data_IF_731996259354
#
_entry.id   IF_731996259354
#
_cell.length_a   1.000
_cell.length_b   1.000
_cell.length_c   1.000
_cell.angle_alpha   90.00
_cell.angle_beta   90.00
_cell.angle_gamma   90.00
#
_symmetry.space_group_name_H-M   'P 1'
#
loop_
_entity.id
_entity.type
_entity.pdbx_description
1 polymer ?
#
# COMPACT_ATOMS: atom_id res chain seq x y z
N UNK A 1 -23.71 -1.68 16.21
CA UNK A 1 -24.01 -0.04 16.26
C UNK A 1 -25.38 -0.65 17.84
N UNK A 2 -26.07 -1.49 17.24
CA UNK A 2 -27.94 -1.82 18.00
C UNK A 2 -27.32 -2.31 19.71
N UNK A 3 -25.91 -3.40 19.66
CA UNK A 3 -25.81 -3.46 20.97
C UNK A 3 -24.85 -2.82 22.20
N UNK A 4 -23.96 -1.51 21.23
CA UNK A 4 -22.97 -0.91 21.61
C UNK A 4 -22.10 -1.77 22.68
N UNK A 5 -22.01 -1.12 23.63
CA UNK A 5 -20.99 -1.98 24.76
C UNK A 5 -20.65 -3.21 25.00
N UNK A 6 -22.32 -3.80 24.86
CA UNK A 6 -22.55 -5.16 25.07
C UNK A 6 -22.21 -6.24 23.71
N UNK A 7 -21.83 -5.55 22.91
CA UNK A 7 -21.46 -6.41 21.35
C UNK A 7 -20.21 -7.03 21.10
N UNK A 8 -19.89 -8.18 21.27
CA UNK A 8 -18.65 -9.13 21.48
C UNK A 8 -17.62 -8.36 20.38
N UNK A 9 -17.79 -7.48 19.46
CA UNK A 9 -16.84 -7.00 18.20
C UNK A 9 -16.37 -5.41 18.62
N UNK A 10 -17.14 -4.97 20.00
CA UNK A 10 -16.56 -3.56 20.43
C UNK A 10 -14.79 -3.32 20.14
N UNK A 11 -14.13 -4.41 20.82
CA UNK A 11 -12.60 -4.59 20.56
C UNK A 11 -12.23 -5.02 19.03
N UNK A 12 -12.68 -4.90 18.37
CA UNK A 12 -12.24 -5.08 16.68
C UNK A 12 -11.93 -4.24 16.14
N UNK A 13 -12.59 -2.62 16.87
CA UNK A 13 -12.14 -1.71 15.55
C UNK A 13 -11.23 -0.71 16.86
N UNK A 14 -10.81 0.37 15.88
CA UNK A 14 -9.85 0.80 16.66
C UNK A 14 -10.27 1.42 17.71
N UNK A 15 -10.51 2.91 18.31
CA UNK A 15 -10.93 3.61 18.81
C UNK A 15 -12.69 3.86 19.17
N UNK A 16 -13.79 3.91 19.88
CA UNK A 16 -14.79 3.98 19.88
C UNK A 16 -15.06 4.78 21.13
N UNK A 17 -15.89 5.71 21.00
CA UNK A 17 -16.87 6.16 22.11
C UNK A 17 -17.89 6.19 22.14
N UNK A 18 -18.48 5.67 23.75
CA UNK A 18 -20.40 5.55 23.36
C UNK A 18 -21.13 6.58 23.76
N UNK A 19 -20.17 7.70 24.25
CA UNK A 19 -20.66 9.44 24.77
C UNK A 19 -20.29 10.30 23.57
N UNK A 20 -19.67 9.90 22.44
CA UNK A 20 -19.52 10.74 20.97
C UNK A 20 -20.44 11.10 20.08
N UNK A 21 -19.97 11.31 18.89
CA UNK A 21 -20.98 11.23 17.87
C UNK A 21 -20.00 11.66 16.20
N UNK A 22 -20.27 10.57 15.23
CA UNK A 22 -20.16 10.62 14.33
C UNK A 22 -20.46 11.58 13.60
N UNK A 23 -20.16 11.61 12.35
CA UNK A 23 -20.89 12.53 11.06
C UNK A 23 -22.28 12.30 10.79
N UNK A 24 -22.72 11.02 11.02
CA UNK A 24 -23.89 10.63 10.96
C UNK A 24 -24.74 10.70 11.90
N UNK A 25 -24.35 11.85 13.34
CA UNK A 25 -24.91 11.65 14.37
C UNK A 25 -26.07 10.25 15.32
N UNK A 26 -25.16 9.25 15.32
CA UNK A 26 -25.91 8.43 15.93
C UNK A 26 -24.97 7.65 17.22
N UNK A 27 -24.67 8.99 17.74
CA UNK A 27 -24.47 8.76 18.97
C UNK A 27 -23.40 8.03 19.30
N UNK A 28 -22.39 7.81 18.03
CA UNK A 28 -21.10 7.27 18.08
C UNK A 28 -19.82 7.64 17.89
N UNK A 29 -18.99 7.65 18.33
CA UNK A 29 -17.29 8.40 17.80
C UNK A 29 -16.75 6.87 17.30
N UNK A 30 -16.05 6.93 16.41
CA UNK A 30 -15.19 5.83 15.93
C UNK A 30 -14.13 6.63 15.18
N UNK A 31 -12.95 5.80 15.43
CA UNK A 31 -11.98 5.93 14.66
C UNK A 31 -11.64 5.73 12.93
N UNK A 32 -12.17 6.74 12.30
CA UNK A 32 -11.93 6.19 10.65
C UNK A 32 -10.71 6.59 10.55
N UNK A 33 -10.08 5.77 9.19
CA UNK A 33 -8.80 5.97 8.31
C UNK A 33 -8.90 7.83 7.75
N UNK A 34 -8.09 8.85 8.29
CA UNK A 34 -7.99 9.60 8.11
C UNK A 34 -9.02 10.64 8.22
N UNK A 35 -9.54 10.39 9.13
CA UNK A 35 -11.11 10.76 9.47
C UNK A 35 -12.30 10.52 8.92
N UNK A 36 -12.05 9.74 7.69
CA UNK A 36 -13.13 9.28 7.22
C UNK A 36 -13.99 8.20 7.40
N UNK A 37 -15.81 8.42 8.15
CA UNK A 37 -16.09 7.45 9.14
C UNK A 37 -16.89 6.49 8.07
N UNK A 38 -16.66 6.43 6.33
CA UNK A 38 -16.74 5.46 5.82
C UNK A 38 -16.27 4.09 5.84
N UNK A 39 -14.57 4.61 6.38
CA UNK A 39 -13.35 3.74 6.51
C UNK A 39 -12.97 3.60 7.73
N UNK A 40 -13.91 2.63 8.39
CA UNK A 40 -13.58 2.17 9.50
C UNK A 40 -12.48 1.72 10.37
N UNK A 41 -11.38 1.93 11.11
CA UNK A 41 -10.19 0.88 11.18
C UNK A 41 -10.52 0.41 12.48
N UNK A 42 -10.31 -1.46 11.91
CA UNK A 42 -9.84 -2.40 12.37
C UNK A 42 -8.82 -2.30 13.07
N UNK A 43 -9.14 -2.94 14.90
CA UNK A 43 -8.14 -2.89 15.89
C UNK A 43 -6.55 -4.25 15.52
N UNK A 44 -6.36 -3.92 14.72
CA UNK A 44 -5.07 -4.78 13.99
C UNK A 44 -3.96 -5.43 15.33
N UNK A 45 -3.83 -5.31 16.67
CA UNK A 45 -3.63 -5.38 17.70
C UNK A 45 -4.71 -6.48 18.77
N UNK A 46 -5.80 -6.67 18.21
CA UNK A 46 -6.97 -7.30 18.35
C UNK A 46 -6.63 -9.08 18.33
N UNK A 47 -6.49 -9.85 18.77
CA UNK A 47 -6.36 -11.37 18.57
C UNK A 47 -7.42 -11.56 17.35
N UNK A 48 -8.32 -11.49 17.76
CA UNK A 48 -9.41 -12.34 16.69
C UNK A 48 -9.89 -11.80 15.62
N UNK A 49 -9.37 -10.23 16.08
CA UNK A 49 -8.99 -10.18 14.52
C UNK A 49 -8.42 -9.99 13.45
N UNK A 50 -7.15 -10.59 14.09
CA UNK A 50 -5.77 -10.71 13.28
C UNK A 50 -6.22 -12.51 12.93
N UNK A 51 -6.55 -13.11 13.41
CA UNK A 51 -7.16 -14.69 13.15
C UNK A 51 -8.15 -14.72 12.08
N UNK A 52 -9.44 -13.53 12.25
CA UNK A 52 -9.80 -13.70 11.27
C UNK A 52 -9.27 -13.49 10.16
N UNK A 53 -8.27 -12.30 10.05
CA UNK A 53 -8.11 -11.70 8.99
C UNK A 53 -7.39 -13.11 8.19
N UNK A 54 -6.39 -13.67 9.14
CA UNK A 54 -5.36 -14.58 8.68
C UNK A 54 -6.42 -15.90 7.98
N UNK A 55 -6.98 -16.06 8.64
CA UNK A 55 -8.51 -17.31 8.04
C UNK A 55 -8.96 -16.74 6.97
N UNK A 56 -9.11 -15.62 6.80
CA UNK A 56 -9.25 -15.39 5.38
C UNK A 56 -8.70 -15.73 4.55
N UNK A 57 -7.35 -15.06 4.81
CA UNK A 57 -5.93 -15.11 3.56
C UNK A 57 -5.60 -16.82 3.43
N UNK A 58 -5.97 -17.44 4.02
CA UNK A 58 -5.67 -18.74 4.16
C UNK A 58 -6.41 -19.19 3.26
N UNK A 59 -8.10 -19.03 3.45
CA UNK A 59 -9.37 -19.64 2.48
C UNK A 59 -9.06 -19.19 1.24
N UNK A 60 -8.57 -18.23 0.94
CA UNK A 60 -8.24 -17.70 -0.58
C UNK A 60 -6.97 -18.44 -1.16
N UNK A 61 -5.91 -18.53 -0.08
CA UNK A 61 -4.35 -19.74 -0.72
C UNK A 61 -5.41 -21.46 -1.30
N UNK A 62 -6.08 -21.26 -0.32
CA UNK A 62 -6.67 -22.74 -0.67
C UNK A 62 -7.36 -22.92 -1.87
N UNK A 63 -8.51 -21.95 -1.79
CA UNK A 63 -9.60 -22.00 -2.85
C UNK A 63 -9.09 -21.36 -4.03
N UNK A 64 -8.43 -20.02 -4.58
CA UNK A 64 -7.85 -19.43 -5.17
C UNK A 64 -6.39 -19.46 -5.56
N UNK A 65 -5.87 -20.27 -4.85
CA UNK A 65 -4.11 -20.56 -5.26
C UNK A 65 -3.80 -19.11 -5.56
N UNK A 66 -3.74 -18.16 -4.80
CA UNK A 66 -3.30 -16.85 -4.85
C UNK A 66 -1.95 -17.38 -4.26
N UNK A 67 -0.59 -16.25 -5.10
CA UNK A 67 0.55 -16.08 -5.07
C UNK A 67 0.81 -15.11 -3.85
N UNK A 68 -0.25 -14.04 -3.41
CA UNK A 68 0.59 -12.56 -2.80
C UNK A 68 -0.83 -12.10 -2.43
N UNK A 69 -0.74 -10.74 -1.80
CA UNK A 69 -1.60 -9.53 -1.32
C UNK A 69 -0.60 -8.89 -1.88
N UNK A 70 -1.52 -7.80 -1.81
CA UNK A 70 -1.79 -5.93 -1.87
C UNK A 70 -2.27 -5.54 -0.59
N UNK A 71 -1.57 -4.95 -0.19
CA UNK A 71 -2.14 -4.17 0.99
C UNK A 71 -2.63 -2.85 0.91
N UNK A 72 -3.71 -2.36 0.93
CA UNK A 72 -4.45 -0.91 1.05
C UNK A 72 -3.83 0.08 2.36
N UNK A 73 -3.03 1.12 1.76
CA UNK A 73 -2.79 2.23 2.84
C UNK A 73 -1.76 1.32 4.20
N UNK A 74 -0.94 0.58 3.18
CA UNK A 74 0.19 -0.17 3.95
C UNK A 74 0.97 0.50 5.44
N UNK A 75 1.23 2.14 4.70
CA UNK A 75 1.97 3.11 5.50
C UNK A 75 1.10 3.26 7.15
N UNK A 76 -0.27 3.03 7.46
CA UNK A 76 -1.12 3.38 8.71
C UNK A 76 -1.36 1.80 9.35
N UNK A 77 -0.40 0.66 8.57
CA UNK A 77 -0.78 -0.33 9.33
C UNK A 77 0.35 -0.55 10.36
N UNK A 78 -0.30 -1.35 11.49
CA UNK A 78 0.68 -1.78 12.92
C UNK A 78 1.46 -2.45 12.71
N UNK A 79 2.88 -2.35 12.53
CA UNK A 79 4.50 -2.57 11.82
C UNK A 79 4.25 -4.00 12.92
N UNK A 80 3.57 -4.28 13.67
CA UNK A 80 3.90 -5.67 14.74
C UNK A 80 2.75 -6.80 13.76
N UNK A 81 1.44 -6.19 13.44
CA UNK A 81 0.72 -6.98 12.51
C UNK A 81 1.18 -7.33 11.13
N UNK A 82 1.90 -6.22 10.61
CA UNK A 82 2.82 -6.67 9.41
C UNK A 82 3.94 -7.27 9.54
N UNK A 83 4.91 -7.69 10.69
CA UNK A 83 5.68 -8.71 10.75
C UNK A 83 4.38 -10.49 10.65
N UNK A 84 4.03 -9.99 11.97
CA UNK A 84 3.22 -11.49 11.91
C UNK A 84 2.40 -11.61 10.66
N UNK A 85 1.80 -10.95 10.15
CA UNK A 85 1.05 -11.28 8.43
C UNK A 85 2.55 -11.88 7.63
N UNK A 86 4.07 -11.41 7.40
CA UNK A 86 4.58 -11.91 6.89
C UNK A 86 4.61 -13.39 7.25
N UNK A 87 5.35 -13.53 8.51
CA UNK A 87 5.59 -14.94 9.20
C UNK A 87 4.44 -15.81 8.43
N UNK A 88 3.35 -15.64 8.91
CA UNK A 88 1.83 -16.47 8.61
C UNK A 88 1.99 -16.50 6.92
N UNK A 89 1.96 -15.35 6.43
CA UNK A 89 2.36 -16.05 4.56
C UNK A 89 3.33 -16.77 4.54
N UNK A 90 4.37 -16.72 5.01
CA UNK A 90 5.53 -17.62 4.00
C UNK A 90 5.23 -18.74 4.94
N UNK A 91 4.41 -19.24 6.29
CA UNK A 91 4.11 -20.26 6.52
C UNK A 91 3.01 -21.42 5.47
N UNK A 92 2.17 -20.39 4.76
CA UNK A 92 1.06 -20.99 3.64
C UNK A 92 1.60 -21.16 2.64
N UNK A 93 2.61 -20.41 1.99
CA UNK A 93 2.84 -20.90 0.66
C UNK A 93 4.26 -20.17 0.35
N UNK A 94 5.28 -20.95 0.09
CA UNK A 94 6.76 -20.45 -0.61
C UNK A 94 6.66 -19.33 -1.51
N UNK A 95 7.80 -18.38 -1.28
CA UNK A 95 7.21 -17.17 -2.32
C UNK A 95 6.47 -16.39 -2.17
N UNK A 96 5.67 -16.10 -1.31
CA UNK A 96 3.93 -15.99 -0.78
C UNK A 96 4.61 -13.99 -1.22
N UNK A 97 4.11 -13.22 -1.77
CA UNK A 97 4.30 -11.85 -2.39
C UNK A 97 3.67 -10.94 -1.48
N UNK A 98 4.24 -10.21 -0.33
CA UNK A 98 3.16 -9.04 -0.10
C UNK A 98 3.80 -7.90 -0.37
N UNK A 99 3.25 -6.87 -0.81
CA UNK A 99 3.62 -5.98 -1.62
C UNK A 99 2.02 -4.93 -0.93
N UNK A 100 2.73 -3.59 -0.37
CA UNK A 100 2.14 -2.43 0.02
C UNK A 100 1.39 -0.98 -0.95
N UNK A 101 0.71 -0.25 -0.61
CA UNK A 101 0.55 0.73 -0.76
C UNK A 101 1.10 1.74 -0.02
N UNK A 102 1.87 2.31 -0.56
CA UNK A 102 2.52 3.37 -0.10
C UNK A 102 2.75 4.92 -0.72
N UNK A 103 1.93 5.79 -0.42
CA UNK A 103 2.44 7.18 -1.57
C UNK A 103 3.33 7.98 -1.09
N UNK A 104 4.15 7.84 -0.11
CA UNK A 104 5.08 8.87 0.56
C UNK A 104 6.37 8.31 1.84
N UNK A 105 7.25 8.93 2.27
CA UNK A 105 8.01 8.56 3.05
C UNK A 105 9.11 7.82 2.50
N UNK A 106 9.19 7.64 3.64
CA UNK A 106 11.04 6.61 3.73
C UNK A 106 10.00 4.81 3.35
N UNK A 107 9.83 4.02 2.49
CA UNK A 107 9.93 3.06 2.09
C UNK A 107 10.26 1.68 2.89
N UNK A 108 11.31 2.08 3.43
CA UNK A 108 12.31 1.27 4.26
C UNK A 108 11.71 1.17 5.59
N UNK A 109 10.70 1.82 6.18
CA UNK A 109 10.14 1.41 7.61
C UNK A 109 9.32 0.23 7.20
N UNK A 110 8.51 -0.02 6.35
CA UNK A 110 7.24 -1.27 6.22
C UNK A 110 7.80 -2.49 4.92
N UNK A 111 8.81 -1.60 3.76
CA UNK A 111 9.74 -2.60 2.87
C UNK A 111 10.68 -3.09 3.51
N UNK A 112 10.78 -3.99 4.25
CA UNK A 112 12.43 -4.57 4.60
C UNK A 112 12.25 -6.12 4.95
N UNK A 113 13.34 -6.90 5.41
CA UNK A 113 12.84 -8.48 5.43
C UNK A 113 11.88 -9.43 6.37
N UNK A 114 11.78 -8.10 7.06
CA UNK A 114 10.53 -8.70 8.14
C UNK A 114 9.11 -8.23 8.01
N UNK A 115 8.95 -7.30 6.93
CA UNK A 115 7.68 -6.89 7.17
C UNK A 115 7.06 -7.80 4.80
N UNK A 116 6.92 -6.28 4.34
CA UNK A 116 6.57 -6.21 2.96
C UNK A 116 7.99 -6.33 2.10
N UNK A 117 7.53 -7.01 0.53
CA UNK A 117 8.68 -7.45 -0.37
C UNK A 117 8.85 -6.47 -1.19
N UNK A 118 7.70 -5.48 -0.82
CA UNK A 118 7.57 -4.53 -2.22
C UNK A 118 6.87 -3.08 -1.56
N UNK A 119 7.07 -2.09 -2.02
CA UNK A 119 5.46 -1.33 -2.21
C UNK A 119 5.70 -0.35 -3.25
N UNK A 120 4.52 0.21 -3.56
CA UNK A 120 4.33 0.80 -4.89
C UNK A 120 5.00 2.45 -4.33
N UNK A 121 5.50 2.42 -6.26
CA UNK A 121 6.51 3.52 -6.18
C UNK A 121 5.94 4.80 -6.79
N UNK A 122 5.25 5.71 -5.96
CA UNK A 122 4.62 6.67 -6.84
C UNK A 122 5.37 8.09 -6.44
N UNK A 123 6.58 8.00 -6.41
CA UNK A 123 7.62 8.60 -6.55
C UNK A 123 7.77 8.85 -8.34
N UNK A 124 8.37 7.44 -9.44
CA UNK A 124 8.54 7.63 -10.21
C UNK A 124 7.31 7.84 -10.78
N UNK A 125 5.97 6.68 -10.40
CA UNK A 125 5.08 7.10 -10.74
C UNK A 125 4.74 9.14 -11.34
N UNK A 126 4.85 10.26 -10.35
CA UNK A 126 5.05 11.64 -10.75
C UNK A 126 6.01 11.71 -11.38
N UNK A 127 7.57 11.34 -11.37
CA UNK A 127 8.37 11.66 -12.32
C UNK A 127 8.24 11.14 -13.53
N UNK A 128 7.22 10.35 -13.95
CA UNK A 128 7.18 9.87 -15.40
C UNK A 128 6.58 10.55 -16.01
N UNK A 129 5.25 10.77 -15.32
CA UNK A 129 4.43 11.69 -16.56
C UNK A 129 4.48 13.37 -16.48
N UNK A 130 5.33 13.94 -15.60
CA UNK A 130 5.47 15.21 -15.15
C UNK A 130 7.04 15.39 -16.38
N UNK A 131 7.53 14.62 -16.29
CA UNK A 131 9.06 15.03 -17.22
C UNK A 131 8.74 14.38 -18.84
N UNK A 132 7.52 13.58 -19.34
CA UNK A 132 7.09 13.53 -20.53
C UNK A 132 6.25 14.95 -20.85
N UNK A 133 5.58 15.66 -19.83
CA UNK A 133 4.65 16.33 -20.14
C UNK A 133 5.53 17.90 -19.95
N UNK A 134 6.63 17.64 -19.49
CA UNK A 134 7.22 19.14 -19.20
C UNK A 134 8.65 18.95 -20.18
N UNK A 135 8.64 17.53 -21.31
CA UNK A 135 10.16 17.38 -21.87
C UNK A 135 11.29 18.11 -21.63
N UNK A 136 11.59 17.65 -20.07
CA UNK A 136 12.75 17.59 -19.44
C UNK A 136 12.82 16.30 -18.44
N UNK A 137 13.70 15.20 -18.55
CA UNK A 137 13.99 14.06 -17.77
C UNK A 137 14.48 14.45 -16.45
N UNK A 138 14.65 15.19 -16.17
CA UNK A 138 15.32 15.67 -15.09
C UNK A 138 14.80 15.21 -13.57
N UNK A 139 13.73 14.91 -13.42
CA UNK A 139 12.67 15.13 -12.40
C UNK A 139 12.79 13.47 -11.97
N UNK A 140 12.40 12.43 -13.20
CA UNK A 140 12.63 11.04 -13.23
C UNK A 140 14.14 10.80 -13.00
N UNK A 141 14.88 10.82 -13.57
CA UNK A 141 16.22 10.99 -13.58
C UNK A 141 17.04 11.22 -12.06
N UNK A 142 16.33 12.02 -11.53
CA UNK A 142 16.39 12.33 -9.81
C UNK A 142 16.35 11.65 -9.31
N UNK A 143 14.62 10.62 -9.24
CA UNK A 143 13.90 9.73 -8.43
C UNK A 143 14.75 8.73 -8.67
N UNK A 144 15.30 8.15 -9.78
CA UNK A 144 15.66 6.85 -10.13
C UNK A 144 17.63 6.21 -9.83
N UNK A 145 17.91 8.05 -9.64
CA UNK A 145 19.09 7.67 -8.66
C UNK A 145 19.06 7.99 -7.35
N UNK A 146 17.96 8.94 -7.43
CA UNK A 146 18.23 8.65 -5.29
C UNK A 146 17.20 6.99 -4.76
N UNK A 147 16.74 6.57 -6.06
CA UNK A 147 16.25 5.39 -5.65
C UNK A 147 17.49 4.12 -5.60
N UNK A 148 18.11 4.28 -6.92
CA UNK A 148 18.35 3.01 -6.84
C UNK A 148 19.60 3.52 -8.14
N UNK A 149 20.60 4.20 -7.60
CA UNK A 149 21.60 5.10 -7.95
C UNK A 149 22.76 4.44 -7.45
N UNK A 150 23.88 4.15 -8.01
CA UNK A 150 25.19 3.62 -7.52
C UNK A 150 25.70 4.38 -6.40
N UNK A 151 25.31 5.45 -5.77
CA UNK A 151 25.77 6.06 -5.08
C UNK A 151 25.71 5.21 -2.99
N UNK A 152 26.33 5.78 -2.56
CA UNK A 152 26.52 5.76 -0.57
C UNK A 152 24.75 5.39 -0.13
N UNK A 153 24.65 6.83 -0.47
CA UNK A 153 23.23 7.46 0.16
C UNK A 153 22.19 6.31 -1.10
N UNK A 154 21.99 6.15 -1.55
CA UNK A 154 20.76 5.24 -2.48
C UNK A 154 19.84 4.71 -1.32
N UNK A 155 18.76 5.22 -1.44
CA UNK A 155 17.73 4.66 -0.67
C UNK A 155 17.05 3.32 -0.45
N UNK A 156 16.94 2.64 -2.06
CA UNK A 156 16.32 1.10 -1.96
C UNK A 156 17.10 0.30 -2.68
N UNK A 157 18.44 0.17 -2.50
CA UNK A 157 19.77 -0.37 -3.48
C UNK A 157 18.71 -1.79 -2.92
N UNK A 158 19.10 -2.55 -3.98
CA UNK A 158 18.66 -3.88 -3.93
C UNK A 158 17.56 -4.27 -3.45
N UNK A 159 16.41 -3.71 -3.64
CA UNK A 159 15.10 -3.97 -3.64
C UNK A 159 14.07 -3.35 -4.65
N UNK A 160 13.30 -3.99 -5.11
CA UNK A 160 12.67 -3.72 -6.00
C UNK A 160 10.94 -3.12 -5.56
N UNK A 161 10.47 -2.06 -5.87
CA UNK A 161 9.32 -1.09 -5.91
C UNK A 161 8.62 -1.69 -7.43
N UNK A 162 7.01 -1.36 -6.85
CA UNK A 162 6.16 -1.92 -7.89
C UNK A 162 5.98 -0.46 -8.58
N UNK A 163 6.22 -0.64 -9.53
CA UNK A 163 6.73 0.84 -10.78
C UNK A 163 5.10 0.90 -11.85
N UNK A 164 4.61 1.54 -11.81
CA UNK A 164 3.20 2.15 -12.69
C UNK A 164 3.30 3.58 -13.26
N UNK A 165 2.19 3.25 -14.40
CA UNK A 165 2.36 4.62 -15.11
C UNK A 165 0.91 4.94 -14.76
N UNK A 166 0.15 4.34 -14.31
CA UNK A 166 -1.18 4.82 -13.39
C UNK A 166 -1.79 3.19 -12.64
N UNK A 167 -3.00 3.42 -12.28
CA UNK A 167 -3.47 2.84 -11.70
C UNK A 167 -5.13 3.11 -11.09
N UNK A 168 -5.96 2.80 -10.40
CA UNK A 168 -6.65 3.06 -9.99
C UNK A 168 -7.67 3.95 -9.24
N UNK A 169 -6.74 4.46 -8.55
CA UNK A 169 -6.58 5.91 -7.06
C UNK A 169 -6.14 7.08 -8.38
N UNK A 170 -5.61 7.28 -9.28
CA UNK A 170 -4.93 7.66 -10.26
C UNK A 170 -5.63 8.48 -11.31
N UNK A 171 -5.46 9.41 -12.23
CA UNK A 171 -5.74 9.73 -13.48
C UNK A 171 -5.20 8.65 -14.98
N UNK A 172 -5.73 8.06 -15.56
CA UNK A 172 -5.03 7.22 -16.70
C UNK A 172 -3.71 8.13 -17.51
N UNK A 173 -2.90 7.50 -17.68
CA UNK A 173 -1.77 7.83 -18.20
C UNK A 173 -1.97 8.48 -19.20
N UNK A 174 -2.77 7.92 -20.30
CA UNK A 174 -3.03 8.51 -21.57
C UNK A 174 -3.84 9.91 -21.67
N UNK A 175 -4.54 10.22 -20.37
CA UNK A 175 -5.38 11.26 -20.43
C UNK A 175 -4.77 12.35 -19.45
N UNK A 176 -3.43 12.11 -18.60
CA UNK A 176 -2.55 13.30 -18.44
C UNK A 176 -2.00 13.72 -19.58
N UNK A 177 -1.04 12.81 -20.63
CA UNK A 177 -0.17 13.44 -21.00
C UNK A 177 -0.60 14.63 -22.40
N UNK A 178 0.16 15.52 -22.35
CA UNK A 178 0.06 16.78 -23.29
C UNK A 178 0.56 16.53 -24.79
N UNK A 179 1.03 15.03 -25.00
CA UNK A 179 1.12 14.56 -26.29
C UNK A 179 1.16 12.90 -26.08
N UNK A 180 -0.05 12.63 -26.69
CA UNK A 180 -0.53 11.25 -26.80
C UNK A 180 0.80 10.33 -27.36
N UNK A 181 1.68 10.74 -28.38
CA UNK A 181 2.84 9.94 -28.98
C UNK A 181 3.83 9.65 -27.66
N UNK A 182 3.42 10.51 -26.63
CA UNK A 182 4.80 9.63 -25.59
C UNK A 182 3.72 8.59 -24.98
N UNK A 183 3.08 8.41 -24.98
CA UNK A 183 2.25 6.88 -24.50
C UNK A 183 3.02 6.12 -24.52
N UNK A 184 3.78 5.19 -25.78
CA UNK A 184 5.00 4.12 -25.65
C UNK A 184 5.96 4.19 -25.20
N UNK A 185 6.20 5.42 -25.17
CA UNK A 185 7.81 5.93 -24.67
C UNK A 185 7.76 5.81 -22.99
N UNK A 186 6.74 6.12 -22.21
CA UNK A 186 6.44 6.40 -20.72
C UNK A 186 6.17 4.98 -20.14
N UNK A 187 5.92 3.65 -21.17
CA UNK A 187 5.59 3.02 -21.01
C UNK A 187 6.72 2.04 -21.09
N UNK A 188 7.86 2.17 -22.01
CA UNK A 188 9.13 1.90 -22.35
C UNK A 188 10.00 2.16 -21.35
N UNK A 189 10.17 3.39 -20.68
CA UNK A 189 10.67 3.69 -19.79
C UNK A 189 10.31 3.04 -18.32
N UNK A 190 8.96 3.06 -17.77
CA UNK A 190 8.63 2.18 -16.88
C UNK A 190 9.04 0.64 -17.03
N UNK A 191 8.93 0.50 -18.00
CA UNK A 191 8.96 -1.23 -18.10
C UNK A 191 11.00 -1.62 -18.12
N UNK A 192 11.82 -0.74 -18.25
CA UNK A 192 12.86 -0.66 -18.12
C UNK A 192 13.88 -0.18 -16.72
N UNK A 193 13.39 0.62 -16.28
CA UNK A 193 13.81 1.08 -14.96
C UNK A 193 13.66 -0.25 -14.38
N UNK A 194 14.98 0.13 -13.50
CA UNK A 194 14.68 -0.95 -11.85
C UNK A 194 13.21 -1.02 -11.18
N UNK A 195 13.03 -2.34 -10.85
CA UNK A 195 11.63 -2.81 -9.84
C UNK A 195 10.61 -3.87 -10.92
N UNK A 196 9.53 -4.12 -10.28
CA UNK A 196 8.39 -4.74 -10.35
C UNK A 196 7.46 -4.02 -11.70
N UNK A 197 7.67 -3.65 -12.85
CA UNK A 197 7.06 -3.48 -13.87
C UNK A 197 5.46 -3.59 -13.35
N UNK A 198 4.45 -2.96 -13.60
CA UNK A 198 2.91 -3.23 -13.53
C UNK A 198 1.61 -2.35 -15.04
#
# INVERSE_FOLDING_TARGET
LKNRESSPYVNWFGRIAFDGNSNYNDGLWYEGWEGNYDLVKLNLRNEDVIQHIFSAIKGWVDEFDIDGLRLDVAYCLDHDFLRRLREFCDSLKPDFFLVGETLHGDYNQIMNDAMLHSVTNYECYKGLYSSFNSMNMFEINHSLLRQFGPEQWTLYKGKHLLSFVDNHDVTRVASILTNEKHLPLIYALAFGMPGIPC
#
